data_IF_358181835735
#
_entry.id   IF_358181835735
#
_cell.length_a   1.000
_cell.length_b   1.000
_cell.length_c   1.000
_cell.angle_alpha   90.00
_cell.angle_beta   90.00
_cell.angle_gamma   90.00
#
_symmetry.space_group_name_H-M   'P 1'
#
loop_
_entity.id
_entity.type
_entity.pdbx_description
1 polymer ?
#
# COMPACT_ATOMS: atom_id res chain seq x y z
N UNK A 1 -3.36 44.73 -12.47
CA UNK A 1 -3.43 43.31 -11.92
C UNK A 1 -5.20 43.25 -11.48
N UNK A 2 -5.96 42.89 -11.70
CA UNK A 2 -7.10 42.80 -11.39
C UNK A 2 -7.02 41.74 -10.15
N UNK A 3 -7.52 42.23 -9.02
CA UNK A 3 -7.58 41.56 -7.78
C UNK A 3 -8.12 40.44 -7.78
N UNK A 4 -9.34 39.96 -8.75
CA UNK A 4 -9.79 38.14 -9.01
C UNK A 4 -8.52 37.67 -9.70
N UNK A 5 -7.52 38.26 -10.28
CA UNK A 5 -6.56 37.66 -11.05
C UNK A 5 -5.60 36.92 -9.87
N UNK A 6 -5.38 37.92 -8.88
CA UNK A 6 -4.31 37.39 -7.84
C UNK A 6 -4.86 36.26 -6.90
N UNK A 7 -6.24 36.24 -6.34
CA UNK A 7 -6.71 35.29 -5.81
C UNK A 7 -7.04 33.97 -6.08
N UNK A 8 -7.04 33.78 -7.61
CA UNK A 8 -6.94 32.39 -8.62
C UNK A 8 -5.79 32.14 -8.49
N UNK A 9 -4.52 32.37 -8.81
CA UNK A 9 -3.64 32.59 -8.73
C UNK A 9 -2.74 32.07 -7.07
N UNK A 10 -3.45 32.54 -6.14
CA UNK A 10 -3.38 31.70 -4.78
C UNK A 10 -3.86 30.62 -4.83
N UNK A 11 -4.83 30.71 -5.51
CA UNK A 11 -5.70 28.92 -5.03
C UNK A 11 -5.37 28.14 -5.49
N UNK A 12 -4.51 28.28 -7.09
CA UNK A 12 -3.81 27.38 -7.63
C UNK A 12 -2.60 26.88 -6.64
N UNK A 13 -2.20 27.83 -6.01
CA UNK A 13 -0.57 27.55 -5.19
C UNK A 13 -0.72 26.40 -4.24
N UNK A 14 -2.40 26.55 -3.59
CA UNK A 14 -2.43 25.49 -2.12
C UNK A 14 -2.49 24.31 -2.86
N UNK A 15 -3.38 24.43 -4.08
CA UNK A 15 -3.17 22.61 -4.38
C UNK A 15 -1.89 21.94 -4.98
N UNK A 16 -1.16 22.95 -5.35
CA UNK A 16 0.57 22.26 -6.11
C UNK A 16 1.69 21.91 -4.16
N UNK A 17 0.71 22.43 -3.17
CA UNK A 17 1.68 21.56 -1.85
C UNK A 17 1.06 20.62 -1.61
N UNK A 18 -0.72 20.15 -1.76
CA UNK A 18 -0.77 19.44 -1.40
C UNK A 18 -0.97 18.10 -2.46
N UNK A 19 -0.21 18.18 -3.47
CA UNK A 19 0.14 17.25 -4.22
C UNK A 19 1.66 16.68 -3.96
N UNK A 20 2.03 17.35 -3.46
CA UNK A 20 3.54 16.73 -3.10
C UNK A 20 3.42 15.70 -2.04
N UNK A 21 2.65 14.41 -1.99
CA UNK A 21 2.95 13.96 -0.74
C UNK A 21 4.26 12.68 -1.15
N UNK A 22 5.00 13.27 0.11
CA UNK A 22 6.33 12.62 0.05
C UNK A 22 5.77 10.91 0.20
N UNK A 23 5.71 10.41 -0.76
CA UNK A 23 6.00 9.27 -1.30
C UNK A 23 7.16 8.65 -0.68
N UNK A 24 7.28 7.92 0.83
CA UNK A 24 8.33 7.07 0.72
C UNK A 24 8.58 6.31 -0.09
N UNK A 25 9.93 6.36 0.14
CA UNK A 25 10.41 5.34 -0.96
C UNK A 25 10.20 3.73 -0.95
N UNK A 26 10.10 2.58 -1.97
CA UNK A 26 10.11 1.70 -1.59
C UNK A 26 10.55 0.77 -0.21
N UNK A 27 11.84 0.53 -0.58
CA UNK A 27 12.52 0.13 0.50
C UNK A 27 12.37 0.79 2.43
N UNK A 28 11.93 1.99 2.13
CA UNK A 28 11.77 2.46 3.80
C UNK A 28 10.21 1.86 3.91
N UNK A 29 9.87 1.82 2.69
CA UNK A 29 7.93 1.50 3.62
C UNK A 29 8.08 0.03 3.57
N UNK A 30 9.32 -1.25 3.02
CA UNK A 30 9.27 -2.61 3.38
C UNK A 30 9.56 -2.68 4.55
N UNK A 31 10.90 -1.74 4.80
CA UNK A 31 11.27 -1.69 6.46
C UNK A 31 10.51 -1.71 7.28
N UNK A 32 9.34 -0.14 6.98
CA UNK A 32 8.76 -0.02 8.45
C UNK A 32 7.41 -0.89 8.17
N UNK A 33 6.91 -1.57 7.12
CA UNK A 33 6.41 -3.29 7.36
C UNK A 33 6.72 -4.01 8.34
N UNK A 34 7.53 -4.35 8.05
CA UNK A 34 8.64 -5.23 8.86
C UNK A 34 8.47 -5.16 10.23
N UNK A 35 8.96 -3.57 10.26
CA UNK A 35 9.42 -3.35 12.19
C UNK A 35 7.45 -3.22 12.32
N UNK A 36 6.57 -3.04 12.08
CA UNK A 36 5.32 -2.68 12.30
C UNK A 36 4.81 -4.32 12.32
N UNK A 37 5.22 -5.15 11.75
CA UNK A 37 5.36 -6.91 12.05
C UNK A 37 5.64 -7.37 13.56
N UNK A 38 6.93 -7.41 13.54
CA UNK A 38 7.70 -6.93 14.35
C UNK A 38 6.91 -7.36 15.93
N UNK A 39 6.72 -5.92 16.23
CA UNK A 39 5.22 -5.53 17.39
C UNK A 39 4.11 -5.98 16.95
N UNK A 40 3.60 -6.31 15.91
CA UNK A 40 2.32 -7.40 16.19
C UNK A 40 1.28 -6.49 15.96
N UNK A 41 1.96 -5.34 15.42
CA UNK A 41 0.87 -4.50 14.70
C UNK A 41 0.78 -4.79 12.87
N UNK A 42 -0.19 -6.08 12.73
CA UNK A 42 -0.23 -6.13 11.88
C UNK A 42 -1.12 -5.49 10.53
N UNK A 43 -2.29 -4.99 11.14
CA UNK A 43 -2.90 -3.99 10.42
C UNK A 43 -2.46 -3.40 9.65
N UNK A 44 -1.49 -2.00 10.59
CA UNK A 44 -0.81 -1.19 9.77
C UNK A 44 0.59 -1.86 9.60
N UNK A 45 0.91 -2.63 9.33
CA UNK A 45 1.84 -3.31 8.32
C UNK A 45 1.66 -3.80 7.27
N UNK A 46 0.65 -4.12 7.15
CA UNK A 46 -0.61 -4.51 6.12
C UNK A 46 -0.37 -3.13 4.57
N UNK A 47 -0.94 -2.13 5.86
CA UNK A 47 -1.46 -0.89 5.14
C UNK A 47 -0.15 -0.65 4.33
N UNK A 48 1.21 -0.85 5.41
CA UNK A 48 2.05 -0.20 4.54
C UNK A 48 2.97 -0.85 3.68
N UNK A 49 2.58 -1.94 3.61
CA UNK A 49 3.15 -2.90 2.52
C UNK A 49 2.32 -2.69 1.57
N UNK A 50 0.88 -2.29 1.36
CA UNK A 50 -0.03 -1.94 0.34
C UNK A 50 0.48 -0.49 -0.32
N UNK A 51 0.71 0.29 0.61
CA UNK A 51 1.57 2.15 0.21
C UNK A 51 2.71 1.47 -0.66
N UNK A 52 3.57 0.41 -0.25
CA UNK A 52 4.67 0.00 -1.10
C UNK A 52 4.45 -0.83 -2.81
N UNK A 53 3.82 -1.02 -2.82
CA UNK A 53 2.76 -1.81 -3.60
C UNK A 53 2.09 -0.96 -5.09
N UNK A 54 1.89 0.54 -4.24
CA UNK A 54 1.14 1.76 -5.39
C UNK A 54 2.40 2.16 -6.13
N UNK A 55 3.78 2.18 -5.83
CA UNK A 55 4.61 2.29 -6.85
C UNK A 55 4.57 1.81 -8.07
N UNK A 56 4.36 2.70 -9.77
CA UNK A 56 4.41 2.04 -10.37
C UNK A 56 5.35 1.57 -11.08
N UNK A 57 6.30 1.29 -10.54
CA UNK A 57 7.48 0.52 -11.29
C UNK A 57 7.47 -0.62 -10.39
N UNK A 58 7.30 -0.65 -9.40
CA UNK A 58 7.08 -2.02 -8.25
C UNK A 58 7.02 -3.65 -8.84
N UNK A 59 7.10 -4.23 -8.87
CA UNK A 59 7.02 -5.99 -9.41
C UNK A 59 6.69 -6.62 -7.87
N UNK A 60 5.26 -6.28 -7.32
CA UNK A 60 4.77 -6.95 -6.41
C UNK A 60 4.88 -8.61 -7.14
N UNK A 61 5.54 -9.16 -5.94
CA UNK A 61 5.89 -10.49 -6.17
C UNK A 61 4.78 -11.50 -5.48
N UNK A 62 4.22 -12.88 -5.93
CA UNK A 62 3.55 -13.55 -5.31
C UNK A 62 3.75 -14.02 -3.98
N UNK A 63 4.82 -13.45 -3.21
CA UNK A 63 5.07 -14.22 -2.08
C UNK A 63 5.18 -12.72 -1.39
N UNK A 64 4.90 -11.52 -1.58
CA UNK A 64 4.67 -10.20 -1.28
C UNK A 64 3.40 -10.12 -1.04
N UNK A 65 2.45 -10.44 -2.01
CA UNK A 65 0.72 -10.63 -1.81
C UNK A 65 0.31 -11.60 -1.12
N UNK A 66 0.95 -12.85 -0.82
CA UNK A 66 0.96 -14.02 0.22
C UNK A 66 1.28 -13.30 1.22
N UNK A 67 2.01 -12.57 1.91
CA UNK A 67 2.60 -12.29 3.19
C UNK A 67 1.57 -11.07 3.47
N UNK A 68 1.13 -10.28 2.84
CA UNK A 68 -0.20 -9.46 2.66
C UNK A 68 -1.28 -10.03 3.33
N UNK A 69 -1.78 -11.09 2.57
CA UNK A 69 -2.74 -12.27 2.81
C UNK A 69 -2.52 -12.29 4.51
N UNK A 70 -1.60 -13.02 4.88
CA UNK A 70 -1.51 -13.20 6.35
C UNK A 70 -1.02 -12.27 7.02
N UNK A 71 -0.97 -11.24 7.05
CA UNK A 71 -0.90 -10.06 7.91
C UNK A 71 -2.55 -9.36 8.29
N UNK A 72 -3.45 -9.66 7.11
CA UNK A 72 -4.28 -9.28 6.98
C UNK A 72 -5.48 -10.65 7.91
N UNK A 73 -5.15 -11.68 7.27
CA UNK A 73 -5.70 -12.41 8.76
C UNK A 73 -5.10 -12.74 10.27
N UNK A 74 -4.02 -12.27 10.72
CA UNK A 74 -3.38 -12.21 11.64
C UNK A 74 -3.74 -11.37 11.95
N UNK A 75 -4.49 -9.90 11.73
CA UNK A 75 -5.37 -8.76 11.91
C UNK A 75 -6.63 -9.11 12.46
N UNK A 76 -7.31 -10.28 12.34
CA UNK A 76 -8.72 -10.62 12.36
C UNK A 76 -9.66 -9.71 11.10
N UNK A 77 -9.18 -10.13 9.77
CA UNK A 77 -9.68 -9.70 8.83
C UNK A 77 -9.52 -10.42 7.72
N UNK A 78 -10.89 -11.37 7.74
CA UNK A 78 -10.91 -12.21 7.03
C UNK A 78 -10.95 -11.70 5.21
N UNK A 79 -11.76 -11.15 5.15
CA UNK A 79 -12.25 -10.13 3.96
C UNK A 79 -11.19 -9.94 3.35
N UNK A 80 -10.09 -9.49 3.69
CA UNK A 80 -9.04 -8.45 2.97
C UNK A 80 -7.91 -9.93 2.46
N UNK A 81 -8.51 -10.61 3.73
CA UNK A 81 -7.05 -11.90 3.67
C UNK A 81 -7.24 -12.52 1.79
N UNK A 82 -8.32 -13.16 2.22
CA UNK A 82 -9.32 -13.60 0.89
C UNK A 82 -9.52 -12.94 -0.30
N UNK A 83 -9.30 -11.80 -0.53
CA UNK A 83 -9.49 -10.62 -1.42
C UNK A 83 -7.70 -11.20 -1.96
N UNK A 84 -6.77 -10.87 -1.38
CA UNK A 84 -5.54 -10.99 -1.64
C UNK A 84 -5.19 -12.29 -2.06
N UNK A 85 -5.71 -13.36 -1.89
CA UNK A 85 -5.74 -14.78 -2.21
C UNK A 85 -6.03 -15.39 -3.24
N UNK A 86 -7.46 -14.28 -3.88
CA UNK A 86 -8.11 -14.55 -4.61
C UNK A 86 -7.79 -13.83 -5.80
N UNK A 87 -6.92 -13.08 -6.01
CA UNK A 87 -5.83 -12.48 -6.85
C UNK A 87 -4.87 -13.60 -7.03
N UNK A 88 -3.73 -13.74 -6.24
CA UNK A 88 -3.08 -14.77 -6.52
C UNK A 88 -3.79 -16.24 -7.09
N UNK A 89 -4.72 -16.54 -6.92
CA UNK A 89 -5.66 -17.87 -7.31
C UNK A 89 -5.59 -17.64 -8.88
N UNK A 90 -6.84 -16.42 -8.76
CA UNK A 90 -7.21 -16.12 -9.90
C UNK A 90 -6.69 -15.65 -11.28
N UNK A 91 -4.81 -15.08 -11.05
CA UNK A 91 -4.38 -13.78 -11.83
C UNK A 91 -3.34 -14.40 -11.79
N UNK A 92 -2.46 -15.40 -11.00
CA UNK A 92 -0.98 -15.72 -11.20
C UNK A 92 -0.99 -17.38 -11.46
N UNK A 93 -2.06 -17.99 -11.21
CA UNK A 93 -2.35 -19.20 -11.39
C UNK A 93 -1.31 -19.85 -10.18
N UNK A 94 -1.81 -19.58 -9.14
CA UNK A 94 -0.62 -19.70 -8.12
C UNK A 94 -1.45 -21.05 -7.13
N UNK A 95 -0.65 -22.45 -7.29
CA UNK A 95 -1.25 -23.20 -7.10
C UNK A 95 -0.40 -24.15 -5.26
N UNK A 96 0.40 -23.10 -4.52
CA UNK A 96 0.80 -23.81 -3.61
C UNK A 96 -0.18 -24.02 -2.50
N UNK A 97 -0.89 -24.44 -2.64
CA UNK A 97 -2.00 -25.49 -1.89
C UNK A 97 -1.74 -25.35 -0.13
N UNK A 98 -0.41 -26.33 -0.23
CA UNK A 98 -0.35 -26.42 1.05
C UNK A 98 0.63 -25.19 1.82
N UNK A 99 0.49 -23.93 0.92
CA UNK A 99 0.93 -22.62 1.73
C UNK A 99 -0.10 -21.70 2.35
N UNK A 100 -1.26 -22.20 1.56
CA UNK A 100 -2.43 -21.16 2.23
C UNK A 100 -3.15 -21.81 3.10
#
# INVERSE_FOLDING_TARGET
>A
MNRTILVVALLISVTAFIAQKNHLNYDVLIRTGDSLYQVKDFKNSAFVYLEAFNDHNTKITINQRYNVACLWALANYPDSAFFHLNYLVKLRDYSNYEHI
#
